data_IF_229777243978
#
_entry.id   IF_229777243978
#
_cell.length_a   1.000
_cell.length_b   1.000
_cell.length_c   1.000
_cell.angle_alpha   90.00
_cell.angle_beta   90.00
_cell.angle_gamma   90.00
#
_symmetry.space_group_name_H-M   'P 1'
#
loop_
_entity.id
_entity.type
_entity.pdbx_description
1 polymer ?
#
# COMPACT_ATOMS: atom_id res chain seq x y z
N UNK A 1 17.62 -2.01 -17.99
CA UNK A 1 18.39 -1.86 -16.95
C UNK A 1 17.86 -1.61 -15.66
N UNK A 2 17.74 -2.21 -14.35
CA UNK A 2 17.25 -1.92 -13.33
C UNK A 2 17.56 -0.27 -12.88
N UNK A 3 17.01 0.77 -12.80
CA UNK A 3 17.27 1.91 -12.38
C UNK A 3 16.82 2.42 -10.84
N UNK A 4 17.46 2.63 -9.65
CA UNK A 4 17.79 2.63 -8.29
C UNK A 4 17.25 4.19 -8.18
N UNK A 5 16.43 4.40 -7.58
CA UNK A 5 16.37 5.94 -7.09
C UNK A 5 16.16 6.13 -5.61
N UNK A 6 16.80 7.10 -4.72
CA UNK A 6 17.11 7.45 -3.46
C UNK A 6 16.95 9.11 -3.82
N UNK A 7 15.58 8.85 -3.37
CA UNK A 7 14.84 10.28 -3.57
C UNK A 7 13.27 9.94 -2.90
N UNK A 8 12.32 11.12 -2.65
CA UNK A 8 11.39 10.79 -2.23
C UNK A 8 10.42 10.29 -3.27
N UNK A 9 9.50 9.57 -2.93
CA UNK A 9 8.46 8.44 -4.03
C UNK A 9 7.98 9.74 -4.67
N UNK A 10 7.41 10.56 -4.38
CA UNK A 10 6.32 11.85 -5.42
C UNK A 10 7.29 12.26 -6.25
N UNK A 11 8.55 12.73 -5.95
CA UNK A 11 9.37 13.11 -7.29
C UNK A 11 9.57 12.30 -8.13
N UNK A 12 9.65 10.71 -7.77
CA UNK A 12 9.91 9.46 -8.55
C UNK A 12 9.10 9.28 -9.43
N UNK A 13 7.90 9.38 -9.09
CA UNK A 13 6.23 9.84 -9.55
C UNK A 13 5.85 10.79 -10.67
N UNK A 14 6.85 11.99 -10.26
CA UNK A 14 6.97 13.20 -11.64
C UNK A 14 7.45 12.88 -12.47
N UNK A 15 8.45 11.55 -13.28
CA UNK A 15 8.57 11.59 -14.04
C UNK A 15 7.99 10.95 -14.68
N UNK A 16 6.77 10.38 -14.67
CA UNK A 16 5.29 9.54 -15.29
C UNK A 16 6.34 8.41 -15.96
N UNK A 17 7.18 7.72 -15.07
CA UNK A 17 7.94 6.34 -15.51
C UNK A 17 6.48 5.34 -15.99
N UNK A 18 6.47 4.38 -17.10
CA UNK A 18 5.85 3.36 -17.72
C UNK A 18 6.33 1.83 -16.68
N UNK A 19 5.28 1.23 -16.01
CA UNK A 19 5.08 0.14 -15.28
C UNK A 19 4.30 -0.94 -15.51
N UNK A 20 4.40 -2.19 -14.99
CA UNK A 20 3.75 -2.87 -14.96
C UNK A 20 2.73 -3.34 -13.77
N UNK A 21 3.61 -2.86 -13.12
CA UNK A 21 3.29 -2.61 -11.37
C UNK A 21 3.61 -2.62 -10.13
N UNK A 22 2.86 -1.50 -9.73
CA UNK A 22 3.41 -0.91 -8.53
C UNK A 22 3.27 -1.66 -6.76
N UNK A 23 3.87 -1.43 -6.36
CA UNK A 23 4.09 -2.19 -4.72
C UNK A 23 4.70 -0.86 -3.94
N UNK A 24 4.29 -0.81 -3.00
CA UNK A 24 3.88 0.55 -2.15
C UNK A 24 3.65 0.13 -0.75
N UNK A 25 4.09 0.57 0.50
CA UNK A 25 3.50 0.61 1.64
C UNK A 25 3.91 1.82 2.36
N UNK A 26 2.48 2.55 2.42
CA UNK A 26 2.91 3.92 2.48
C UNK A 26 3.22 4.30 4.02
N UNK A 27 3.89 5.29 4.29
CA UNK A 27 4.08 5.78 5.88
C UNK A 27 3.12 5.82 6.50
N UNK A 28 3.32 5.51 8.11
CA UNK A 28 2.35 5.98 8.41
C UNK A 28 2.05 7.54 9.46
N UNK A 29 1.12 7.90 10.08
CA UNK A 29 0.98 9.24 10.42
C UNK A 29 2.06 9.84 10.76
N UNK A 30 2.42 9.20 11.59
CA UNK A 30 3.92 9.59 13.00
C UNK A 30 4.98 9.62 11.69
N UNK A 31 5.20 8.95 11.07
CA UNK A 31 6.15 8.97 9.43
C UNK A 31 6.04 10.21 9.06
N UNK A 32 5.10 10.29 8.16
CA UNK A 32 4.61 11.35 7.75
C UNK A 32 4.82 12.98 8.04
N UNK A 33 4.47 12.73 9.66
CA UNK A 33 4.50 14.03 10.17
C UNK A 33 6.09 14.79 10.66
N UNK A 34 6.97 13.56 10.38
CA UNK A 34 8.36 13.67 10.58
C UNK A 34 8.92 14.29 9.46
N UNK A 35 8.49 13.18 7.94
CA UNK A 35 9.36 13.61 6.91
C UNK A 35 8.61 15.07 5.86
N UNK A 36 7.46 15.67 6.46
CA UNK A 36 7.29 17.28 5.85
C UNK A 36 6.98 18.30 6.77
N UNK A 37 8.06 19.37 5.93
CA UNK A 37 7.86 20.48 6.82
C UNK A 37 6.30 21.11 7.28
N UNK A 38 5.76 20.77 5.88
CA UNK A 38 4.27 21.56 6.28
C UNK A 38 3.21 20.46 7.28
N UNK A 39 3.16 20.88 8.37
CA UNK A 39 2.24 20.55 8.98
C UNK A 39 0.96 20.58 9.06
N UNK A 40 0.47 20.86 7.77
CA UNK A 40 -0.98 21.02 7.30
C UNK A 40 -1.33 19.65 6.50
N UNK A 41 -0.13 19.21 6.06
CA UNK A 41 -0.48 17.94 5.15
C UNK A 41 -1.21 17.14 6.31
N UNK A 42 -2.21 16.19 5.36
CA UNK A 42 -3.19 15.24 5.87
C UNK A 42 -2.40 13.88 5.11
N UNK A 43 -2.32 12.73 6.38
CA UNK A 43 -2.78 11.03 5.47
C UNK A 43 -3.45 11.28 4.02
N UNK A 44 -4.77 12.23 3.98
CA UNK A 44 -5.24 11.70 2.72
C UNK A 44 -4.42 12.56 1.83
N UNK A 45 -4.35 13.59 1.93
CA UNK A 45 -3.35 14.74 0.95
C UNK A 45 -2.30 13.93 0.04
N UNK A 46 -1.30 13.31 1.05
CA UNK A 46 -0.51 12.33 1.05
C UNK A 46 -0.69 10.90 -0.24
N UNK A 47 -2.28 10.09 0.04
CA UNK A 47 -2.55 9.57 -0.70
C UNK A 47 -3.01 10.13 -2.07
N UNK A 48 -3.99 10.78 -2.11
CA UNK A 48 -4.37 11.81 -2.91
C UNK A 48 -3.05 12.09 -3.79
N UNK A 49 -2.32 12.73 -3.47
CA UNK A 49 -1.56 12.92 -4.45
C UNK A 49 -0.49 11.79 -5.26
N UNK A 50 -0.44 11.27 -4.48
CA UNK A 50 0.37 9.56 -4.61
C UNK A 50 -0.31 8.89 -5.59
N UNK A 51 -1.48 8.99 -5.74
CA UNK A 51 -2.46 8.35 -6.89
C UNK A 51 -2.45 9.21 -7.94
N UNK A 52 -2.56 10.42 -7.48
CA UNK A 52 -2.40 11.29 -8.92
C UNK A 52 -1.45 11.07 -10.06
N UNK A 53 -0.26 10.74 -9.23
CA UNK A 53 1.00 11.03 -9.69
C UNK A 53 1.32 9.40 -10.43
N UNK A 54 0.80 8.76 -9.65
CA UNK A 54 0.96 7.36 -11.25
C UNK A 54 0.67 7.37 -12.23
N UNK A 55 0.97 6.82 -13.20
CA UNK A 55 0.92 6.79 -14.40
C UNK A 55 -0.14 6.07 -15.12
N UNK A 56 -1.24 6.92 -15.62
CA UNK A 56 -3.00 6.05 -15.66
C UNK A 56 -2.83 5.14 -16.84
N UNK A 57 -1.68 5.13 -17.64
CA UNK A 57 -1.09 3.94 -18.42
C UNK A 57 -1.31 3.04 -17.66
N UNK A 58 -0.27 2.92 -16.81
CA UNK A 58 -0.04 1.67 -15.49
C UNK A 58 -0.91 0.77 -15.32
N UNK A 59 -0.60 -0.44 -15.16
CA UNK A 59 -1.71 -1.75 -14.93
C UNK A 59 -2.05 -2.02 -13.63
N UNK A 60 -1.21 -2.57 -12.68
CA UNK A 60 -1.13 -2.42 -11.57
C UNK A 60 -0.85 -1.59 -10.25
N UNK A 61 -1.92 -1.44 -8.89
CA UNK A 61 -0.93 -0.37 -7.82
C UNK A 61 -1.17 -1.87 -6.63
N UNK A 62 -0.66 -2.37 -5.94
CA UNK A 62 -0.70 -2.88 -4.95
C UNK A 62 -0.49 -2.11 -3.66
N UNK A 63 -1.12 -1.95 -2.69
CA UNK A 63 -0.97 -1.29 -1.34
C UNK A 63 -0.80 -2.26 -0.19
N UNK A 64 0.21 -2.03 0.61
CA UNK A 64 0.12 -2.88 1.97
C UNK A 64 -0.21 -1.84 3.06
N UNK A 65 -0.78 -2.18 3.78
CA UNK A 65 -1.06 -1.38 4.85
C UNK A 65 -1.77 -1.86 5.85
N UNK A 66 -1.37 -1.43 7.61
CA UNK A 66 -1.90 -1.85 8.26
C UNK A 66 -2.76 -0.57 8.99
N UNK A 67 -4.30 -1.25 9.25
CA UNK A 67 -4.89 -0.83 10.23
C UNK A 67 -4.10 0.00 11.36
N UNK A 68 -4.78 1.29 11.74
CA UNK A 68 -3.83 1.69 13.22
C UNK A 68 -4.83 1.75 14.47
N UNK A 69 -4.32 0.91 15.84
CA UNK A 69 -5.15 1.73 17.24
C UNK A 69 -4.29 2.63 17.56
N UNK A 70 -5.95 3.67 18.16
CA UNK A 70 -4.92 4.95 18.84
C UNK A 70 -6.12 5.30 19.91
N UNK A 71 -5.69 5.37 20.93
CA UNK A 71 -6.80 6.08 21.91
C UNK A 71 -7.81 4.94 21.66
N UNK A 72 -7.57 3.69 22.20
CA UNK A 72 -8.71 2.83 22.13
C UNK A 72 -9.52 2.88 20.67
N UNK A 73 -9.50 3.19 19.45
CA UNK A 73 -10.24 3.44 18.24
C UNK A 73 -9.36 3.09 17.81
N UNK A 74 -10.24 2.19 16.36
CA UNK A 74 -9.27 1.62 15.31
C UNK A 74 -9.58 2.94 14.56
N UNK A 75 -8.35 2.79 13.55
CA UNK A 75 -7.84 4.08 12.54
C UNK A 75 -8.21 3.33 11.44
N UNK A 76 -8.96 3.22 10.61
CA UNK A 76 -9.17 2.30 9.68
C UNK A 76 -8.32 2.74 7.99
N UNK A 77 -7.04 2.76 8.32
CA UNK A 77 -6.03 3.09 7.27
C UNK A 77 -6.52 2.71 5.85
N UNK A 78 -6.59 1.10 5.50
CA UNK A 78 -7.35 0.66 4.49
C UNK A 78 -8.81 1.31 3.79
N UNK A 79 -9.49 1.62 4.69
CA UNK A 79 -10.74 2.18 4.59
C UNK A 79 -10.53 4.01 3.52
N UNK A 80 -9.07 4.75 4.12
CA UNK A 80 -8.42 5.80 3.72
C UNK A 80 -8.15 5.57 1.94
N UNK A 81 -7.60 4.52 1.64
CA UNK A 81 -6.45 4.07 0.45
C UNK A 81 -8.09 4.09 -0.18
N UNK A 82 -9.16 2.66 -0.23
CA UNK A 82 -9.76 2.18 -0.75
C UNK A 82 -11.03 3.71 -1.27
N UNK A 83 -10.98 4.72 -0.29
CA UNK A 83 -12.27 5.72 -0.88
C UNK A 83 -11.32 6.98 -1.76
N UNK A 84 -9.90 7.35 -1.00
CA UNK A 84 -8.92 8.08 -2.10
C UNK A 84 -8.30 7.41 -3.48
N UNK A 85 -8.20 6.01 -3.72
CA UNK A 85 -8.04 5.46 -5.02
C UNK A 85 -9.43 5.75 -5.88
N UNK A 86 -10.62 5.27 -5.08
CA UNK A 86 -12.11 4.72 -5.84
C UNK A 86 -12.31 6.40 -6.37
N UNK A 87 -12.11 7.42 -5.96
CA UNK A 87 -12.49 8.55 -6.33
C UNK A 87 -11.80 9.40 -7.29
N UNK A 88 -10.55 8.65 -7.18
CA UNK A 88 -9.79 9.09 -8.44
C UNK A 88 -10.04 8.08 -9.66
N UNK A 89 -11.30 7.24 -9.78
CA UNK A 89 -11.26 6.50 -10.92
C UNK A 89 -10.66 5.41 -10.88
N UNK A 90 -9.83 4.84 -9.64
CA UNK A 90 -9.51 3.53 -10.06
C UNK A 90 -10.46 2.21 -9.35
N UNK A 91 -10.48 1.13 -9.79
CA UNK A 91 -11.01 -0.06 -9.44
C UNK A 91 -10.45 -0.74 -8.33
N UNK A 92 -10.90 -1.25 -7.57
CA UNK A 92 -10.29 -2.20 -6.45
C UNK A 92 -10.50 -3.75 -7.11
N UNK A 93 -9.65 -4.14 -7.64
CA UNK A 93 -9.48 -5.23 -7.91
C UNK A 93 -9.80 -6.89 -7.06
N UNK A 94 -8.66 -6.51 -5.94
CA UNK A 94 -8.72 -7.63 -4.55
C UNK A 94 -8.01 -6.79 -3.25
N UNK A 95 -8.82 -7.44 -2.25
CA UNK A 95 -8.55 -7.12 -1.01
C UNK A 95 -8.52 -8.30 -0.28
N UNK A 96 -7.06 -8.60 0.02
CA UNK A 96 -6.43 -9.85 0.75
C UNK A 96 -5.97 -9.21 2.24
N UNK A 97 -6.23 -10.00 3.15
CA UNK A 97 -5.67 -10.14 4.44
C UNK A 97 -4.52 -11.08 4.33
N UNK A 98 -3.51 -10.27 4.91
CA UNK A 98 -2.12 -11.26 5.13
C UNK A 98 -2.04 -11.17 7.17
N UNK A 99 -2.21 -12.25 7.41
CA UNK A 99 -1.93 -12.40 8.85
C UNK A 99 -0.54 -12.43 9.41
N UNK A 100 0.01 -11.65 9.91
CA UNK A 100 1.52 -11.85 9.88
C UNK A 100 1.81 -12.71 11.18
N UNK A 101 1.17 -12.94 12.08
CA UNK A 101 1.07 -13.65 13.57
C UNK A 101 -0.34 -13.95 14.00
N UNK A 102 -0.24 -14.54 15.06
CA UNK A 102 -0.95 -15.85 15.12
C UNK A 102 -1.46 -15.24 16.78
N UNK A 103 -0.35 -14.44 17.39
CA UNK A 103 -0.56 -13.90 18.58
C UNK A 103 -1.13 -13.24 18.70
N UNK A 104 -1.42 -12.47 20.12
CA UNK A 104 -2.40 -11.66 20.83
C UNK A 104 -1.24 -10.34 20.83
N UNK A 105 -1.47 -9.36 20.04
CA UNK A 105 -1.08 -7.97 20.40
C UNK A 105 -2.22 -6.89 20.35
N UNK A 106 -2.45 -6.45 21.78
CA UNK A 106 -3.26 -5.41 22.50
C UNK A 106 -2.84 -4.72 21.87
N UNK A 107 -1.65 -3.83 21.48
CA UNK A 107 -1.55 -2.77 20.40
C UNK A 107 -0.89 -2.48 19.29
N UNK A 108 -1.00 -3.80 18.46
CA UNK A 108 -0.71 -3.43 17.35
C UNK A 108 -1.80 -4.67 16.68
N UNK A 109 -1.72 -3.80 15.05
CA UNK A 109 -3.07 -5.10 14.46
C UNK A 109 -1.73 -6.02 13.66
N UNK A 110 -1.92 -7.83 14.33
CA UNK A 110 -1.64 -8.33 13.59
C UNK A 110 -1.44 -8.94 11.96
N UNK A 111 -2.08 -7.82 11.48
CA UNK A 111 -2.67 -8.32 10.30
C UNK A 111 -2.42 -7.03 9.05
N UNK A 112 -1.85 -7.51 7.94
CA UNK A 112 -2.09 -6.23 7.17
C UNK A 112 -2.88 -6.24 5.83
N UNK A 113 -3.68 -5.16 5.17
CA UNK A 113 -4.65 -5.22 4.03
C UNK A 113 -3.18 -5.38 2.53
N UNK A 114 -3.96 -6.29 1.68
CA UNK A 114 -3.14 -5.69 1.06
C UNK A 114 -3.99 -5.42 -0.48
N UNK A 115 -4.54 -4.25 -1.00
CA UNK A 115 -5.50 -3.97 -1.73
C UNK A 115 -4.75 -3.12 -2.75
N UNK A 116 -5.30 -4.60 -4.37
CA UNK A 116 -5.01 -4.20 -5.84
C UNK A 116 -5.24 -3.04 -6.66
N UNK A 117 -5.30 -2.31 -6.66
CA UNK A 117 -6.02 -1.20 -7.99
C UNK A 117 -5.80 -1.33 -9.27
N UNK A 118 -6.62 -0.92 -10.14
CA UNK A 118 -5.81 -0.48 -11.63
C UNK A 118 -7.05 0.44 -12.20
N UNK A 119 -7.02 1.51 -12.98
CA UNK A 119 -7.64 2.41 -13.75
C UNK A 119 -8.34 1.07 -14.66
N UNK A 120 -8.06 0.30 -15.24
CA UNK A 120 -8.12 -0.74 -16.22
C UNK A 120 -8.75 -1.35 -16.14
N UNK A 121 -10.62 -0.78 -16.75
CA UNK A 121 -11.39 -2.28 -16.50
C UNK A 121 -11.29 -3.53 -16.96
N UNK A 122 -10.40 -3.56 -18.03
CA UNK A 122 -10.44 -4.85 -18.99
C UNK A 122 -9.56 -5.93 -18.25
N UNK A 123 -8.69 -5.62 -17.59
CA UNK A 123 -7.42 -6.21 -17.03
C UNK A 123 -8.13 -6.84 -15.46
N UNK A 124 -9.28 -7.34 -15.61
CA UNK A 124 -10.39 -7.94 -14.41
C UNK A 124 -9.67 -9.22 -14.51
N UNK A 125 -9.33 -9.66 -15.68
CA UNK A 125 -8.83 -11.36 -15.98
C UNK A 125 -7.83 -11.83 -15.68
N UNK A 126 -6.46 -10.85 -15.34
CA UNK A 126 -5.22 -11.40 -14.99
C UNK A 126 -5.01 -11.70 -13.54
N UNK A 127 -5.83 -11.20 -12.85
CA UNK A 127 -5.70 -11.38 -11.61
C UNK A 127 -6.04 -12.79 -11.01
N UNK A 128 -5.63 -13.79 -11.44
CA UNK A 128 -5.72 -15.21 -11.03
C UNK A 128 -5.70 -15.27 -9.45
N UNK A 129 -6.69 -15.83 -8.88
CA UNK A 129 -6.76 -15.88 -7.20
C UNK A 129 -5.74 -17.18 -6.72
N UNK A 130 -4.68 -16.64 -6.79
CA UNK A 130 -3.78 -17.96 -6.78
C UNK A 130 -2.90 -17.96 -5.05
N UNK A 131 -3.64 -16.98 -4.48
CA UNK A 131 -3.48 -16.64 -2.45
C UNK A 131 -5.23 -16.50 -2.31
N UNK A 132 -5.20 -17.11 -1.13
CA UNK A 132 -6.45 -17.05 -0.69
C UNK A 132 -6.32 -15.48 0.12
N UNK A 133 -8.66 -15.67 -0.06
CA UNK A 133 -8.39 -13.70 0.45
C UNK A 133 -7.72 -13.20 1.76
N UNK A 134 -7.68 -14.61 2.74
CA UNK A 134 -6.89 -14.18 4.10
C UNK A 134 -6.25 -15.29 4.28
N UNK A 135 -3.96 -15.11 3.81
CA UNK A 135 -3.66 -15.79 4.39
C UNK A 135 -2.41 -15.21 5.37
N UNK A 136 -1.84 -16.46 5.63
CA UNK A 136 -0.63 -16.71 6.88
C UNK A 136 0.44 -17.29 6.64
N UNK A 137 1.66 -15.74 6.46
CA UNK A 137 2.62 -15.97 6.88
C UNK A 137 3.74 -15.82 7.81
N UNK A 138 4.38 -16.73 8.22
CA UNK A 138 4.82 -16.52 9.74
C UNK A 138 6.39 -15.83 9.29
N UNK A 139 6.10 -14.44 9.60
CA UNK A 139 7.50 -13.63 9.67
C UNK A 139 9.12 -14.27 10.00
N UNK A 140 8.35 -15.38 10.85
CA UNK A 140 10.15 -15.41 11.23
C UNK A 140 10.95 -16.50 9.80
N UNK A 141 10.29 -16.83 9.03
CA UNK A 141 10.72 -17.44 8.03
C UNK A 141 11.01 -16.85 6.90
N UNK A 142 10.64 -15.17 6.74
CA UNK A 142 11.08 -13.74 6.15
C UNK A 142 12.79 -13.89 6.81
N UNK A 143 13.02 -13.64 8.11
CA UNK A 143 14.39 -13.14 8.06
C UNK A 143 15.11 -14.30 7.50
N UNK A 144 15.13 -15.74 8.10
CA UNK A 144 16.08 -16.31 7.51
C UNK A 144 16.38 -16.23 5.45
N UNK A 145 15.45 -16.24 4.78
CA UNK A 145 15.67 -15.91 3.53
C UNK A 145 16.50 -14.32 3.56
N UNK A 146 16.21 -12.87 3.86
CA UNK A 146 16.48 -11.68 3.70
C UNK A 146 18.71 -11.93 4.15
N UNK A 147 19.16 -13.15 4.96
CA UNK A 147 20.48 -13.06 5.28
C UNK A 147 21.71 -13.64 4.81
N UNK A 148 21.09 -14.59 3.40
CA UNK A 148 21.89 -15.23 2.40
C UNK A 148 22.37 -14.28 1.33
N UNK A 149 23.21 -13.40 1.38
CA UNK A 149 24.45 -12.81 0.76
C UNK A 149 25.28 -12.51 1.33
#
# INVERSE_FOLDING_TARGET
>A
MKNLYIENCLETLKRNLEYDYVVASPPDFNELKKDTEDSSWTYSDFLKTFAELLNPKGNFVSICISDRKSNGQVISKSSMVIEVFKSLGYILHTHKIWVKSTGTDMFRMNYQHLLTFSRNKEKRKLISDFLPDVFVVNQSKWNNYSYGM
#
